data_IF_995051944308
#
_entry.id   IF_995051944308
#
_cell.length_a   1.000
_cell.length_b   1.000
_cell.length_c   1.000
_cell.angle_alpha   90.00
_cell.angle_beta   90.00
_cell.angle_gamma   90.00
#
_symmetry.space_group_name_H-M   'P 1'
#
loop_
_entity.id
_entity.type
_entity.pdbx_description
1 polymer ?
#
# COMPACT_ATOMS: atom_id res chain seq x y z
N UNK A 1 -43.10 -11.41 20.29
CA UNK A 1 -42.07 -10.33 19.69
C UNK A 1 -41.08 -11.39 18.88
N UNK A 2 -41.03 -11.88 17.53
CA UNK A 2 -39.20 -12.49 17.48
C UNK A 2 -38.50 -11.82 17.46
N UNK A 3 -37.61 -12.24 18.48
CA UNK A 3 -35.65 -11.20 18.75
C UNK A 3 -35.39 -11.59 17.38
N UNK A 4 -35.09 -10.03 16.38
CA UNK A 4 -34.41 -10.29 15.26
C UNK A 4 -33.06 -10.55 16.06
N UNK A 5 -32.22 -11.89 15.75
CA UNK A 5 -30.76 -12.36 15.71
C UNK A 5 -30.50 -11.06 14.50
N UNK A 6 -28.73 -10.40 15.62
CA UNK A 6 -28.16 -9.27 15.03
C UNK A 6 -27.66 -10.61 14.21
N UNK A 7 -26.85 -9.69 12.61
CA UNK A 7 -26.07 -10.74 11.59
C UNK A 7 -24.77 -11.69 12.20
N UNK A 8 -24.91 -13.03 12.21
CA UNK A 8 -23.54 -13.25 12.71
C UNK A 8 -22.27 -12.62 12.35
N UNK A 9 -21.48 -12.35 13.30
CA UNK A 9 -19.86 -12.06 12.52
C UNK A 9 -19.55 -12.86 11.61
N UNK A 10 -19.31 -12.57 10.68
CA UNK A 10 -18.36 -13.27 9.11
C UNK A 10 -16.85 -13.19 9.55
N UNK A 11 -15.78 -13.78 9.59
CA UNK A 11 -14.66 -13.73 9.76
C UNK A 11 -14.73 -13.38 8.33
N UNK A 12 -13.63 -12.13 8.27
CA UNK A 12 -12.75 -11.92 6.91
C UNK A 12 -12.43 -13.26 6.24
N UNK A 13 -12.88 -13.96 4.95
CA UNK A 13 -11.99 -14.76 3.90
C UNK A 13 -10.77 -14.35 3.91
N UNK A 14 -9.89 -15.08 3.38
CA UNK A 14 -8.62 -14.45 2.53
C UNK A 14 -8.91 -13.73 1.47
N UNK A 15 -9.78 -14.38 0.58
CA UNK A 15 -10.19 -13.71 -0.74
C UNK A 15 -11.00 -12.35 -0.49
N UNK A 16 -11.58 -11.89 0.65
CA UNK A 16 -12.01 -10.65 0.94
C UNK A 16 -10.79 -9.50 1.69
N UNK A 17 -9.71 -10.46 2.24
CA UNK A 17 -8.77 -9.63 2.89
C UNK A 17 -7.71 -9.22 1.78
N UNK A 18 -7.47 -10.31 0.86
CA UNK A 18 -6.62 -9.76 -0.41
C UNK A 18 -7.45 -8.50 -0.80
N UNK A 19 -8.81 -8.71 -1.52
CA UNK A 19 -9.51 -7.52 -2.34
C UNK A 19 -9.73 -5.92 -1.35
N UNK A 20 -9.84 -6.38 0.16
CA UNK A 20 -9.46 -4.75 0.90
C UNK A 20 -8.04 -4.57 0.92
N UNK A 21 -7.08 -5.52 0.96
CA UNK A 21 -5.33 -5.05 0.65
C UNK A 21 -5.17 -4.63 -0.66
N UNK A 22 -5.70 -5.03 -1.91
CA UNK A 22 -5.33 -4.34 -2.76
C UNK A 22 -5.78 -3.00 -3.56
N UNK A 23 -7.17 -2.76 -2.85
CA UNK A 23 -7.77 -1.48 -2.89
C UNK A 23 -7.23 -0.50 -1.84
N UNK A 24 -6.73 -0.89 -0.98
CA UNK A 24 -5.95 0.34 0.07
C UNK A 24 -4.71 0.26 -0.77
N UNK A 25 -3.47 -0.46 -1.42
CA UNK A 25 -2.68 -0.07 -2.07
C UNK A 25 -2.99 1.16 -3.51
N UNK A 26 -4.58 0.49 -4.58
CA UNK A 26 -4.59 1.31 -5.54
C UNK A 26 -4.68 2.95 -4.56
N UNK A 27 -5.67 3.57 -3.15
CA UNK A 27 -5.62 4.65 -2.73
C UNK A 27 -4.09 5.04 -2.13
N UNK A 28 -3.58 4.18 -1.81
CA UNK A 28 -2.04 4.52 -1.32
C UNK A 28 -1.19 4.92 -2.35
N UNK A 29 -1.03 4.47 -3.19
CA UNK A 29 -0.46 4.80 -4.29
C UNK A 29 -0.62 6.21 -5.18
N UNK A 30 -2.13 6.08 -5.25
CA UNK A 30 -2.65 7.19 -5.63
C UNK A 30 -2.07 8.48 -4.92
N UNK A 31 -2.95 8.31 -3.98
CA UNK A 31 -2.11 9.28 -2.78
C UNK A 31 -0.99 10.19 -2.46
N UNK A 32 0.14 9.07 -2.77
CA UNK A 32 1.47 9.65 -2.81
C UNK A 32 1.77 10.06 -4.10
N UNK A 33 1.56 9.86 -5.21
CA UNK A 33 1.67 10.09 -6.57
C UNK A 33 1.18 11.85 -6.87
N UNK A 34 -0.20 11.83 -6.19
CA UNK A 34 -0.59 13.47 -5.98
C UNK A 34 0.31 13.97 -5.11
N UNK A 35 0.36 13.56 -3.69
CA UNK A 35 0.81 14.26 -3.09
C UNK A 35 2.39 15.03 -2.77
N UNK A 36 3.33 14.30 -3.82
CA UNK A 36 4.36 13.97 -4.15
C UNK A 36 4.96 14.80 -5.49
N UNK A 37 3.71 15.50 -6.17
CA UNK A 37 3.52 16.06 -7.44
C UNK A 37 4.30 15.30 -8.71
N UNK A 38 4.09 14.00 -8.14
CA UNK A 38 4.50 13.18 -9.77
C UNK A 38 4.16 12.98 -10.79
N UNK A 39 3.05 13.30 -10.70
CA UNK A 39 1.68 13.81 -11.94
C UNK A 39 1.25 14.86 -11.24
N UNK A 40 0.59 16.21 -12.66
CA UNK A 40 0.37 16.79 -12.17
C UNK A 40 -1.06 17.21 -11.40
N UNK A 41 -1.78 18.07 -10.66
CA UNK A 41 -2.87 17.85 -9.85
C UNK A 41 -4.10 17.78 -10.51
N UNK A 42 -4.28 18.03 -11.94
CA UNK A 42 -5.11 17.99 -12.70
C UNK A 42 -5.50 16.99 -13.16
N UNK A 43 -4.27 15.99 -13.40
CA UNK A 43 -4.80 14.18 -13.39
C UNK A 43 -5.78 13.60 -12.23
N UNK A 44 -5.65 13.96 -10.97
CA UNK A 44 -6.88 13.54 -10.24
C UNK A 44 -8.29 14.15 -10.21
N UNK A 45 -8.68 13.42 -9.32
CA UNK A 45 -10.19 13.67 -8.95
C UNK A 45 -10.04 13.09 -7.59
N UNK A 46 -11.48 13.53 -6.92
CA UNK A 46 -11.67 12.97 -6.08
C UNK A 46 -12.98 12.19 -5.85
N UNK A 47 -12.99 11.24 -4.91
CA UNK A 47 -13.42 10.33 -4.74
C UNK A 47 -14.28 10.05 -3.37
N UNK A 48 -15.08 9.69 -2.73
CA UNK A 48 -15.53 9.31 -1.46
C UNK A 48 -14.98 7.32 -1.03
N UNK A 49 -14.13 7.51 -0.31
CA UNK A 49 -13.68 5.68 0.39
C UNK A 49 -13.03 5.79 1.75
N UNK A 50 -13.83 4.36 2.46
CA UNK A 50 -13.67 4.45 3.62
C UNK A 50 -14.07 5.74 4.42
N UNK A 51 -15.06 6.05 4.28
CA UNK A 51 -15.78 7.45 4.91
C UNK A 51 -14.88 8.69 4.80
N UNK A 52 -13.62 8.54 3.78
CA UNK A 52 -12.89 10.19 3.17
C UNK A 52 -12.87 10.14 2.24
N UNK A 53 -12.86 11.57 1.98
CA UNK A 53 -12.20 11.70 0.69
C UNK A 53 -10.82 11.25 -0.09
N UNK A 54 -10.34 10.92 -0.94
CA UNK A 54 -9.05 10.49 -1.53
C UNK A 54 -9.27 10.25 -3.04
N UNK A 55 -7.83 10.93 -3.58
CA UNK A 55 -7.32 11.25 -4.94
C UNK A 55 -7.59 10.02 -5.11
N UNK A 56 -7.77 10.01 -7.02
CA UNK A 56 -7.58 9.10 -7.76
C UNK A 56 -7.27 9.29 -9.39
N UNK A 57 -6.36 8.87 -10.18
CA UNK A 57 -6.30 9.55 -11.08
C UNK A 57 -7.38 9.64 -12.05
N UNK A 58 -7.55 10.13 -12.87
CA UNK A 58 -7.93 10.14 -14.10
C UNK A 58 -7.49 10.02 -15.69
N UNK A 59 -5.74 10.21 -15.76
CA UNK A 59 -5.01 9.53 -16.53
C UNK A 59 -5.18 8.53 -16.85
N UNK A 60 -5.78 7.92 -18.15
CA UNK A 60 -5.66 6.67 -18.24
C UNK A 60 -4.62 5.91 -18.49
N UNK A 61 -3.57 6.20 -18.86
CA UNK A 61 -2.30 5.21 -18.88
C UNK A 61 -1.88 5.33 -17.67
N UNK A 62 -1.75 5.87 -16.72
CA UNK A 62 -1.70 5.77 -15.49
C UNK A 62 -2.71 5.04 -14.32
N UNK A 63 -4.17 5.03 -15.13
CA UNK A 63 -4.90 4.23 -14.44
C UNK A 63 -4.84 2.43 -14.99
N UNK A 64 -4.74 2.45 -16.18
CA UNK A 64 -4.39 0.99 -16.99
C UNK A 64 -3.23 0.57 -16.50
N UNK A 65 -2.12 0.79 -16.05
CA UNK A 65 -0.84 0.85 -15.26
C UNK A 65 -0.95 0.26 -14.13
N UNK A 66 -1.57 0.84 -12.88
CA UNK A 66 -1.91 0.68 -11.75
C UNK A 66 -2.93 -0.85 -11.64
N UNK A 67 -3.72 -0.33 -12.93
CA UNK A 67 -4.88 -1.99 -12.81
C UNK A 67 -4.01 -3.20 -12.93
N UNK A 68 -3.37 -3.13 -14.13
CA UNK A 68 -2.81 -3.87 -14.41
C UNK A 68 -1.32 -4.74 -13.04
N UNK A 69 -0.78 -3.67 -12.64
CA UNK A 69 0.20 -3.89 -11.22
C UNK A 69 -1.06 -4.46 -10.01
N UNK A 70 -1.95 -3.91 -9.92
CA UNK A 70 -3.09 -4.42 -8.94
C UNK A 70 -3.42 -5.51 -9.17
N UNK A 71 -3.95 -6.22 -10.21
CA UNK A 71 -4.41 -7.06 -10.59
C UNK A 71 -3.18 -8.37 -10.18
N UNK A 72 -1.95 -8.26 -10.81
CA UNK A 72 -0.58 -9.36 -10.02
C UNK A 72 -0.75 -9.34 -9.06
N UNK A 73 -0.73 -7.90 -8.13
CA UNK A 73 -0.52 -8.11 -6.69
C UNK A 73 -1.24 -8.80 -5.72
N UNK A 74 -2.88 -8.86 -6.54
CA UNK A 74 -4.37 -9.84 -6.14
C UNK A 74 -3.57 -10.93 -6.09
N UNK A 75 -3.10 -11.50 -6.88
CA UNK A 75 -3.11 -12.62 -7.31
C UNK A 75 -1.88 -13.35 -6.23
N UNK A 76 -0.91 -12.37 -5.97
CA UNK A 76 0.72 -12.80 -5.38
C UNK A 76 -0.51 -12.80 -3.47
N UNK A 77 -1.04 -11.80 -3.28
CA UNK A 77 -1.89 -11.84 -1.95
C UNK A 77 -2.97 -13.20 -1.47
N UNK A 78 -2.97 -13.78 -3.10
CA UNK A 78 -3.69 -14.53 -2.51
C UNK A 78 -3.49 -16.05 -2.61
N UNK A 79 -1.90 -16.19 -3.04
CA UNK A 79 -1.22 -17.05 -2.64
C UNK A 79 -0.08 -17.08 -1.81
N UNK A 80 -0.22 -15.57 -1.17
CA UNK A 80 0.81 -15.17 -0.08
C UNK A 80 2.09 -15.65 -0.05
N UNK A 81 2.19 -15.36 -1.46
CA UNK A 81 3.47 -15.14 -2.10
C UNK A 81 4.34 -14.34 -2.36
N UNK A 82 3.82 -12.69 -2.05
CA UNK A 82 4.20 -10.90 -1.90
C UNK A 82 4.04 -11.46 -0.30
N UNK A 83 5.83 -10.07 0.08
CA UNK A 83 5.74 -10.35 1.20
C UNK A 83 6.10 -8.77 1.35
N UNK A 84 6.36 -7.48 0.54
CA UNK A 84 6.49 -6.06 0.60
C UNK A 84 5.89 -6.04 -1.03
N UNK A 85 5.46 -4.79 -0.55
CA UNK A 85 5.44 -3.74 -1.94
C UNK A 85 6.53 -2.26 -1.51
N UNK A 86 6.47 -1.87 -3.08
CA UNK A 86 7.74 -0.57 -2.31
C UNK A 86 7.06 0.35 -3.86
N UNK A 87 6.64 1.59 -3.05
CA UNK A 87 6.65 2.97 -4.11
C UNK A 87 8.01 3.39 -3.71
N UNK A 88 9.00 3.34 -5.14
CA UNK A 88 9.73 4.50 -5.10
C UNK A 88 10.27 5.53 -5.64
N UNK A 89 10.27 6.49 -5.55
CA UNK A 89 10.29 8.54 -6.04
C UNK A 89 11.63 8.33 -6.64
N UNK A 90 11.73 8.87 -7.58
CA UNK A 90 13.45 8.90 -8.10
C UNK A 90 13.06 10.05 -8.88
N UNK A 91 14.12 10.50 -8.80
CA UNK A 91 15.02 11.76 -9.21
C UNK A 91 15.21 11.65 -10.90
N UNK A 92 14.17 12.41 -12.12
CA UNK A 92 14.58 12.14 -13.22
C UNK A 92 16.18 12.29 -14.08
N UNK A 93 16.50 13.35 -13.10
CA UNK A 93 18.15 13.93 -13.72
C UNK A 93 19.24 12.94 -13.30
N UNK A 94 19.23 12.61 -11.58
CA UNK A 94 20.33 11.87 -11.28
C UNK A 94 19.72 10.13 -11.16
N UNK A 95 18.51 10.17 -11.35
CA UNK A 95 18.14 8.27 -11.31
C UNK A 95 18.15 7.78 -9.82
N UNK A 96 18.65 8.63 -8.74
CA UNK A 96 18.90 8.82 -7.28
C UNK A 96 17.70 8.53 -6.54
N UNK A 97 17.00 7.12 -5.68
CA UNK A 97 15.94 7.33 -4.79
C UNK A 97 15.80 8.36 -4.15
N UNK A 98 14.90 9.33 -4.00
CA UNK A 98 14.59 10.15 -3.23
C UNK A 98 13.33 9.84 -2.12
N UNK A 99 12.97 8.92 -2.60
CA UNK A 99 11.57 8.47 -1.55
C UNK A 99 10.97 6.82 -1.62
N UNK A 100 11.14 6.23 -1.01
CA UNK A 100 10.90 4.36 -0.81
C UNK A 100 10.14 4.24 0.24
N UNK A 101 8.84 4.35 -0.16
CA UNK A 101 7.62 4.19 0.18
C UNK A 101 7.55 2.36 0.61
N UNK A 102 7.14 1.59 1.62
CA UNK A 102 8.05 0.24 1.73
C UNK A 102 6.13 -0.10 2.52
N UNK A 103 5.94 -1.20 2.10
CA UNK A 103 4.58 -1.69 2.94
C UNK A 103 4.70 -3.09 2.89
N UNK A 104 5.08 -3.67 4.02
CA UNK A 104 5.46 -5.22 4.20
C UNK A 104 3.86 -5.83 4.96
N UNK A 105 4.02 -6.96 3.90
CA UNK A 105 2.69 -7.56 4.12
C UNK A 105 3.24 -9.00 4.98
N UNK A 106 2.40 -9.18 5.90
CA UNK A 106 2.24 -10.43 6.92
C UNK A 106 1.45 -11.24 6.73
N UNK A 107 1.11 -12.34 7.00
CA UNK A 107 0.69 -13.29 6.78
C UNK A 107 0.19 -13.53 8.23
N UNK A 108 -0.97 -13.24 8.82
CA UNK A 108 -1.40 -13.77 9.77
C UNK A 108 -1.64 -15.41 10.09
N UNK A 109 -0.63 -16.14 10.53
CA UNK A 109 -1.21 -17.47 10.24
C UNK A 109 -1.94 -17.72 11.82
N UNK A 110 -2.82 -18.57 11.61
CA UNK A 110 -4.01 -18.83 12.47
C UNK A 110 -3.03 -19.51 13.50
N UNK A 111 -2.02 -20.15 13.22
CA UNK A 111 -1.69 -21.36 14.11
C UNK A 111 -0.23 -20.64 15.56
N UNK A 112 -0.15 -19.38 14.75
CA UNK A 112 0.48 -18.70 16.07
C UNK A 112 0.03 -18.05 16.89
N UNK A 113 -1.55 -18.00 16.69
CA UNK A 113 -2.48 -17.58 17.84
C UNK A 113 -2.74 -18.48 19.10
N UNK A 114 -2.00 -18.82 19.87
CA UNK A 114 -2.13 -19.61 21.05
C UNK A 114 -3.44 -18.66 22.27
N UNK A 115 -4.41 -18.40 21.98
CA UNK A 115 -4.74 -17.35 21.74
C UNK A 115 -6.18 -18.24 21.49
N UNK A 116 -6.99 -18.54 22.32
CA UNK A 116 -8.43 -19.10 22.16
C UNK A 116 -9.17 -17.71 22.26
N UNK A 117 -10.47 -17.63 20.92
CA UNK A 117 -11.52 -16.66 21.22
C UNK A 117 -10.87 -15.56 21.20
N UNK A 118 -10.00 -15.12 19.60
CA UNK A 118 -10.58 -13.91 18.81
C UNK A 118 -11.55 -13.43 18.13
N UNK A 119 -12.74 -12.58 18.51
CA UNK A 119 -14.07 -13.15 17.92
C UNK A 119 -13.35 -12.20 16.74
N UNK A 120 -13.88 -12.39 15.63
CA UNK A 120 -13.46 -12.05 13.85
C UNK A 120 -13.70 -10.58 13.94
N UNK A 121 -13.04 -9.50 13.77
CA UNK A 121 -12.65 -8.34 13.60
C UNK A 121 -13.86 -7.72 12.84
N UNK A 122 -14.19 -6.49 12.89
CA UNK A 122 -15.65 -5.91 12.48
C UNK A 122 -14.79 -5.06 11.11
N UNK A 123 -15.35 -5.14 10.05
CA UNK A 123 -15.14 -4.71 8.86
C UNK A 123 -15.11 -3.18 8.74
N UNK A 124 -15.92 -2.47 9.55
CA UNK A 124 -15.64 -1.23 10.03
C UNK A 124 -14.60 -0.79 10.97
N UNK A 125 -14.12 -1.76 11.66
CA UNK A 125 -12.76 -0.99 12.32
C UNK A 125 -11.24 -1.27 11.16
N UNK A 126 -11.78 -2.26 10.54
CA UNK A 126 -10.55 -2.51 9.45
C UNK A 126 -10.64 -1.26 8.75
N UNK A 127 -11.83 -1.30 8.07
CA UNK A 127 -12.24 0.15 7.22
C UNK A 127 -12.02 2.00 7.91
N UNK A 128 -11.68 1.65 9.22
CA UNK A 128 -11.07 2.57 10.11
C UNK A 128 -9.73 2.75 10.55
N UNK A 129 -9.16 1.92 10.53
CA UNK A 129 -7.17 1.43 10.36
C UNK A 129 -6.91 1.46 8.99
N UNK A 130 -7.73 1.49 7.16
CA UNK A 130 -7.38 1.87 6.72
C UNK A 130 -7.45 3.21 6.29
N UNK A 131 -8.18 3.70 6.73
CA UNK A 131 -8.36 5.10 6.40
C UNK A 131 -7.58 6.00 7.80
N UNK A 132 -7.15 5.69 8.82
CA UNK A 132 -5.98 6.13 9.40
C UNK A 132 -4.75 6.04 8.77
N UNK A 133 -4.25 5.20 8.24
CA UNK A 133 -3.15 4.93 7.13
C UNK A 133 -3.10 6.07 6.51
N UNK A 134 -3.97 6.11 5.21
CA UNK A 134 -4.05 7.06 4.33
C UNK A 134 -4.22 8.24 4.60
N UNK A 135 -4.69 8.49 5.54
CA UNK A 135 -4.59 10.06 6.31
C UNK A 135 -3.23 10.45 6.76
N UNK A 136 -2.75 9.34 7.78
CA UNK A 136 -1.19 9.34 7.46
C UNK A 136 0.02 9.68 6.71
N UNK A 137 -0.24 8.45 5.68
CA UNK A 137 0.21 9.23 4.18
C UNK A 137 0.34 10.49 3.90
N UNK A 138 -0.92 10.87 3.67
CA UNK A 138 -1.07 12.49 3.68
C UNK A 138 -0.37 13.29 4.44
N UNK A 139 -0.32 12.64 5.88
CA UNK A 139 0.04 14.04 6.73
C UNK A 139 1.87 14.30 6.66
N UNK A 140 2.33 12.51 6.55
CA UNK A 140 3.39 12.48 6.77
C UNK A 140 4.29 13.50 5.77
N UNK A 141 3.91 13.72 4.60
CA UNK A 141 4.18 14.28 3.63
C UNK A 141 4.88 15.73 4.04
N UNK A 142 3.96 16.81 4.95
CA UNK A 142 4.38 17.65 5.50
C UNK A 142 5.42 17.72 6.25
N UNK A 143 6.38 16.97 6.66
CA UNK A 143 7.44 16.33 7.35
C UNK A 143 8.02 15.98 6.27
N UNK A 144 8.12 15.78 5.02
CA UNK A 144 9.35 15.15 4.28
C UNK A 144 9.90 16.60 3.52
N UNK A 145 11.26 16.26 3.26
CA UNK A 145 11.82 17.54 2.52
C UNK A 145 11.03 17.70 1.54
N UNK A 146 11.06 18.84 0.74
CA UNK A 146 10.53 19.43 -0.49
C UNK A 146 11.29 18.96 -1.80
N UNK A 147 10.50 18.61 -2.69
CA UNK A 147 11.09 17.79 -4.06
C UNK A 147 10.73 18.83 -4.73
N UNK A 148 11.98 19.61 -5.32
CA UNK A 148 11.78 20.90 -6.10
C UNK A 148 11.92 19.99 -7.85
N UNK A 149 12.50 19.10 -8.01
CA UNK A 149 12.86 18.49 -9.43
C UNK A 149 12.20 17.79 -10.07
N UNK A 150 12.06 17.18 -11.38
CA UNK A 150 11.27 16.32 -12.02
C UNK A 150 11.36 14.54 -11.14
N UNK A 151 10.50 14.02 -10.97
CA UNK A 151 10.70 12.81 -10.56
C UNK A 151 10.33 11.53 -11.01
N UNK A 152 10.35 10.38 -11.50
CA UNK A 152 9.40 9.47 -12.01
C UNK A 152 9.36 8.30 -11.10
N UNK A 153 8.53 7.57 -10.77
CA UNK A 153 8.25 6.15 -9.74
C UNK A 153 8.09 5.00 -10.57
N UNK A 154 8.46 3.96 -9.55
CA UNK A 154 8.98 2.45 -9.26
C UNK A 154 7.93 1.95 -8.36
N UNK A 155 7.24 0.88 -9.20
CA UNK A 155 7.19 0.07 -8.22
C UNK A 155 7.36 -1.46 -7.80
N UNK A 156 7.58 -1.75 -6.90
CA UNK A 156 8.71 -3.36 -6.87
C UNK A 156 7.78 -4.10 -6.56
N UNK A 157 8.13 -5.47 -6.35
CA UNK A 157 7.10 -6.17 -5.32
C UNK A 157 8.57 -7.34 -5.15
N UNK A 158 8.60 -7.34 -3.14
CA UNK A 158 8.99 -8.75 -3.29
C UNK A 158 8.56 -10.14 -2.66
N UNK A 159 8.89 -10.80 -3.75
CA UNK A 159 8.20 -12.31 -3.85
C UNK A 159 8.82 -13.17 -3.22
N UNK A 160 8.34 -14.86 -2.77
CA UNK A 160 9.06 -15.66 -2.74
C UNK A 160 9.59 -16.31 -4.00
N UNK A 161 10.78 -17.02 -4.01
CA UNK A 161 11.66 -17.73 -5.01
C UNK A 161 10.49 -18.35 -5.73
N UNK A 162 9.45 -19.08 -5.15
CA UNK A 162 7.96 -20.20 -6.01
C UNK A 162 6.98 -18.82 -6.76
N UNK A 163 7.05 -17.86 -6.88
CA UNK A 163 5.86 -17.13 -6.84
C UNK A 163 5.95 -17.06 -8.19
N UNK A 164 4.83 -17.40 -8.89
CA UNK A 164 4.64 -17.12 -10.34
C UNK A 164 4.62 -15.68 -10.78
N UNK A 165 5.74 -15.55 -11.71
CA UNK A 165 6.31 -13.84 -11.72
C UNK A 165 6.02 -13.57 -13.53
N UNK A 166 5.18 -13.05 -13.71
CA UNK A 166 4.60 -12.58 -15.39
C UNK A 166 5.82 -12.12 -15.98
N UNK A 167 6.92 -13.09 -16.83
CA UNK A 167 7.80 -12.69 -17.37
C UNK A 167 7.90 -11.38 -18.40
N UNK A 168 6.28 -10.97 -19.05
CA UNK A 168 6.47 -9.79 -19.78
C UNK A 168 5.84 -8.69 -18.82
N UNK A 169 5.30 -8.68 -18.13
CA UNK A 169 5.05 -7.62 -17.24
C UNK A 169 6.15 -7.10 -15.56
N UNK A 170 6.62 -8.05 -15.44
CA UNK A 170 7.45 -7.99 -14.15
C UNK A 170 9.18 -8.24 -14.68
N UNK A 171 9.83 -7.42 -13.88
CA UNK A 171 11.09 -7.70 -13.87
C UNK A 171 12.13 -7.75 -13.02
N UNK A 172 13.28 -8.43 -12.60
CA UNK A 172 14.19 -8.43 -11.37
C UNK A 172 14.87 -7.16 -11.84
N UNK A 173 15.00 -6.62 -10.45
CA UNK A 173 15.69 -5.39 -10.36
C UNK A 173 16.37 -4.82 -8.77
N UNK A 174 17.08 -3.93 -9.14
CA UNK A 174 17.88 -3.31 -7.63
C UNK A 174 16.87 -2.64 -6.57
N UNK A 175 16.83 -3.27 -5.36
CA UNK A 175 16.08 -2.75 -4.35
C UNK A 175 15.31 -1.36 -4.28
N UNK A 176 16.42 -0.68 -4.87
CA UNK A 176 15.69 1.11 -5.49
C UNK A 176 16.17 1.37 -3.83
N UNK A 177 17.31 1.27 -2.74
CA UNK A 177 17.52 1.35 -1.55
C UNK A 177 17.96 2.72 -1.54
N UNK A 178 17.74 3.80 -0.50
CA UNK A 178 18.41 4.96 -0.03
C UNK A 178 19.56 4.51 0.89
N UNK A 179 20.58 4.91 0.52
CA UNK A 179 22.19 4.52 1.03
C UNK A 179 21.77 5.13 2.69
N UNK A 180 22.30 3.96 3.42
CA UNK A 180 21.95 4.03 4.83
C UNK A 180 22.69 5.05 5.61
N UNK A 181 23.42 6.04 5.11
CA UNK A 181 24.06 7.28 5.64
C UNK A 181 23.28 8.60 4.79
N UNK A 182 22.30 8.36 4.10
CA UNK A 182 21.40 9.65 3.61
C UNK A 182 19.92 9.46 3.97
N UNK A 183 19.91 8.19 4.56
CA UNK A 183 18.41 7.72 5.14
C UNK A 183 17.86 8.03 6.36
N UNK A 184 16.34 8.38 6.23
CA UNK A 184 15.67 8.96 7.64
C UNK A 184 14.44 7.90 7.35
N UNK A 185 13.84 8.02 8.12
CA UNK A 185 12.83 6.54 7.81
C UNK A 185 11.58 7.67 8.85
N UNK A 186 10.66 6.93 8.40
CA UNK A 186 9.39 7.18 9.17
C UNK A 186 8.22 5.90 9.00
N UNK A 187 7.80 5.21 10.30
CA UNK A 187 7.37 4.30 10.34
C UNK A 187 5.52 5.01 10.50
N UNK A 188 5.03 4.77 9.51
CA UNK A 188 3.06 4.60 9.69
C UNK A 188 3.14 3.16 10.69
N UNK A 189 0.99 3.59 11.00
CA UNK A 189 0.09 2.88 11.66
C UNK A 189 0.46 2.03 10.23
N UNK A 190 -0.11 0.80 10.81
CA UNK A 190 -0.41 -0.81 10.15
C UNK A 190 -2.05 -0.90 10.69
N UNK A 191 -2.55 -1.88 9.73
CA UNK A 191 -3.79 -2.43 9.52
C UNK A 191 -3.84 -3.67 10.08
N UNK A 192 -4.97 -4.46 9.92
CA UNK A 192 -4.78 -5.98 10.21
C UNK A 192 -6.31 -6.34 9.33
N UNK A 193 -6.41 -7.21 9.08
CA UNK A 193 -7.69 -7.72 8.47
C UNK A 193 -8.12 -9.27 8.87
N UNK A 194 -7.40 -9.67 9.84
CA UNK A 194 -6.98 -10.92 10.66
C UNK A 194 -6.50 -11.98 9.70
N UNK A 195 -5.96 -12.00 8.67
CA UNK A 195 -5.75 -12.81 7.53
C UNK A 195 -3.88 -12.22 7.09
N UNK A 196 -4.18 -10.27 6.56
CA UNK A 196 -2.96 -10.13 6.29
C UNK A 196 -2.67 -8.73 7.22
N UNK A 197 -1.69 -8.77 7.78
CA UNK A 197 -0.99 -7.39 8.20
C UNK A 197 -0.12 -6.75 7.82
N UNK A 198 -0.59 -4.99 7.24
CA UNK A 198 0.50 -4.15 6.65
C UNK A 198 0.83 -3.70 7.64
N UNK A 199 2.00 -3.51 7.24
CA UNK A 199 2.84 -2.18 7.87
C UNK A 199 3.49 -1.10 6.77
N UNK A 200 3.42 -0.14 7.33
CA UNK A 200 3.76 0.92 6.47
C UNK A 200 5.05 1.71 6.63
N UNK A 201 5.75 2.33 5.89
CA UNK A 201 6.98 3.17 6.41
C UNK A 201 7.67 3.86 5.14
N UNK A 202 8.14 4.80 5.09
CA UNK A 202 8.61 5.95 4.11
C UNK A 202 10.05 6.01 4.93
N UNK A 203 11.10 5.69 3.58
CA UNK A 203 12.52 5.99 3.88
C UNK A 203 12.40 7.00 3.26
N UNK A 204 13.23 8.34 3.09
CA UNK A 204 13.39 9.06 2.55
C UNK A 204 14.80 9.71 2.70
N UNK A 205 15.67 10.46 1.50
CA UNK A 205 16.86 10.77 1.43
C UNK A 205 16.41 12.07 1.88
N UNK A 206 17.75 12.22 2.93
CA UNK A 206 18.20 13.51 4.08
C UNK A 206 19.25 14.04 3.58
N UNK A 207 19.76 14.80 3.09
CA UNK A 207 21.12 15.65 2.87
C UNK A 207 20.90 16.93 4.18
N UNK A 208 21.93 16.32 5.07
CA UNK A 208 21.61 17.44 6.40
C UNK A 208 23.35 18.15 6.63
#
# INVERSE_FOLDING_TARGET
>A
MPTKQAPTRQAITLKGSTNLVTEFFKYAVNSILFQRGVYPSDDFHMVKKYGQTVLVTQDLALENYLDKILNQVNKWLLTGSVTQLVLAIISKDTRITLERWAFDIKLVNQEESTVESRAPKHEAEIQAEIRNILKQIVTTVTFLPVIDEPTVFNILAYTSDSADVPADEWVDTDPLAIEASKSQQVKLRSFSTDVHRIEAMVAYRYEG
#
